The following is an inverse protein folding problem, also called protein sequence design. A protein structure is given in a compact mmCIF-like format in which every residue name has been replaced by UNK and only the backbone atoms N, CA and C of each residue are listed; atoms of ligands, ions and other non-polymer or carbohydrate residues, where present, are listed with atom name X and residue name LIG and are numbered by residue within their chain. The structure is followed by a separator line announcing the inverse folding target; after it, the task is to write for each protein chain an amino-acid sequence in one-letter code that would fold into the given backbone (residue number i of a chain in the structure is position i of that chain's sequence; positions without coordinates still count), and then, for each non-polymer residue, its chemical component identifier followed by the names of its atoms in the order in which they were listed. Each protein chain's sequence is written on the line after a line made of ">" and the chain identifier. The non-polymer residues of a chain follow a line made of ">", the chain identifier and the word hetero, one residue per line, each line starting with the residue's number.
data_IF_469661332157
#
_entry.id   IF_469661332157
#
_cell.length_a   1.000
_cell.length_b   1.000
_cell.length_c   1.000
_cell.angle_alpha   90.00
_cell.angle_beta   90.00
_cell.angle_gamma   90.00
#
_symmetry.space_group_name_H-M   'P 1'
#
loop_
_entity.id
_entity.type
_entity.pdbx_description
1 polymer ?
#
# COMPACT_ATOMS: atom_id res chain seq x y z
N UNK A 1 31.61 -8.28 2.57
CA UNK A 1 30.89 -6.65 3.49
C UNK A 1 29.43 -6.75 3.22
N UNK A 2 28.63 -6.87 1.88
CA UNK A 2 27.47 -6.70 1.23
C UNK A 2 26.99 -8.37 2.00
N UNK A 3 27.37 -9.30 1.93
CA UNK A 3 26.52 -10.54 2.67
C UNK A 3 26.40 -10.18 3.92
N UNK A 4 27.00 -9.53 4.55
CA UNK A 4 26.81 -9.53 6.41
C UNK A 4 25.68 -8.22 6.58
N UNK A 5 25.45 -7.59 5.40
CA UNK A 5 24.03 -6.52 5.54
C UNK A 5 23.26 -6.98 4.84
N UNK A 6 23.28 -7.92 3.82
CA UNK A 6 21.63 -8.87 2.95
C UNK A 6 21.44 -9.66 4.06
N UNK A 7 21.90 -10.04 5.17
CA UNK A 7 21.57 -11.07 6.83
C UNK A 7 20.95 -10.21 7.39
N UNK A 8 21.13 -8.98 7.93
CA UNK A 8 21.07 -7.97 8.78
C UNK A 8 19.36 -8.06 9.26
N UNK A 9 19.32 -8.08 10.59
CA UNK A 9 17.55 -8.12 10.54
C UNK A 9 17.25 -6.85 10.40
N UNK A 10 17.95 -5.92 10.02
CA UNK A 10 17.24 -4.41 9.16
C UNK A 10 17.05 -3.83 8.10
N UNK A 11 17.62 -5.39 7.35
CA UNK A 11 17.02 -5.87 5.82
C UNK A 11 16.31 -6.34 5.60
N UNK A 12 14.93 -6.07 6.09
CA UNK A 12 14.05 -6.83 5.45
C UNK A 12 13.02 -6.49 5.24
N UNK A 13 11.63 -7.14 4.50
CA UNK A 13 10.93 -6.82 3.68
C UNK A 13 9.59 -5.71 4.33
N UNK A 14 9.92 -5.62 5.14
CA UNK A 14 8.73 -4.87 5.96
C UNK A 14 9.30 -3.23 6.08
N UNK A 15 10.60 -2.96 6.33
CA UNK A 15 11.02 -1.97 5.94
C UNK A 15 10.81 -1.11 4.94
N UNK A 16 11.58 -2.20 4.14
CA UNK A 16 11.46 -1.49 2.29
C UNK A 16 10.06 -0.95 1.79
N UNK A 17 9.18 -2.56 1.90
CA UNK A 17 8.14 -1.96 0.96
C UNK A 17 7.45 -1.18 2.26
N UNK A 18 7.67 -1.06 3.55
CA UNK A 18 6.98 -0.27 3.82
C UNK A 18 6.98 1.57 3.92
N UNK A 19 8.56 2.04 3.39
CA UNK A 19 9.12 2.99 2.93
C UNK A 19 8.44 3.49 1.66
N UNK A 20 8.47 2.46 1.00
CA UNK A 20 7.82 2.57 -0.54
C UNK A 20 6.22 2.90 -0.89
N UNK A 21 5.75 2.22 0.28
CA UNK A 21 4.33 2.20 0.30
C UNK A 21 3.88 3.72 1.01
N UNK A 22 4.94 4.28 1.80
CA UNK A 22 4.69 5.58 2.63
C UNK A 22 4.71 7.04 1.69
N UNK A 23 5.95 6.27 0.54
CA UNK A 23 6.39 7.86 -0.75
C UNK A 23 5.06 7.26 -1.14
N UNK A 24 4.89 6.57 -1.92
CA UNK A 24 4.02 6.46 -3.20
C UNK A 24 2.68 7.25 -2.55
N UNK A 25 2.09 6.73 -1.80
CA UNK A 25 1.04 6.94 -1.09
C UNK A 25 1.24 8.55 -0.77
N UNK A 26 2.50 8.82 -0.32
CA UNK A 26 2.49 11.08 -0.02
C UNK A 26 2.60 11.38 -2.00
N UNK A 27 3.26 10.49 -2.30
CA UNK A 27 3.23 11.12 -3.73
C UNK A 27 1.81 11.30 -4.62
N UNK A 28 1.33 10.34 -4.99
CA UNK A 28 -0.27 10.31 -4.88
C UNK A 28 -0.92 11.07 -4.35
N UNK A 29 -0.83 11.62 -3.07
CA UNK A 29 -1.77 12.53 -2.19
C UNK A 29 -1.51 13.79 -2.69
N UNK A 30 -0.11 14.37 -2.91
CA UNK A 30 0.84 15.64 -3.51
C UNK A 30 0.40 15.40 -5.04
N UNK A 31 0.40 14.56 -5.48
CA UNK A 31 0.33 14.96 -7.09
C UNK A 31 -0.61 13.69 -7.74
N UNK A 32 -1.90 13.99 -7.52
CA UNK A 32 -3.04 12.80 -8.28
C UNK A 32 -2.99 12.23 -9.55
N UNK A 33 -2.84 11.47 -9.99
CA UNK A 33 -2.81 11.04 -11.02
C UNK A 33 -3.97 11.80 -12.02
N UNK A 34 -3.46 12.43 -13.05
CA UNK A 34 -4.88 13.25 -13.62
C UNK A 34 -6.22 12.65 -13.94
N UNK A 35 -5.56 11.29 -14.81
CA UNK A 35 -6.55 10.30 -15.84
C UNK A 35 -5.42 8.95 -15.59
N UNK A 36 -6.70 8.29 -16.02
CA UNK A 36 -6.02 6.53 -16.16
C UNK A 36 -5.25 6.57 -17.31
N UNK A 37 -4.63 7.17 -18.20
CA UNK A 37 -3.37 7.22 -19.24
C UNK A 37 -1.94 7.64 -18.10
N UNK A 38 -1.71 8.31 -17.14
CA UNK A 38 -1.11 8.54 -16.39
C UNK A 38 -0.56 6.92 -15.81
N UNK A 39 1.26 6.99 -16.11
CA UNK A 39 2.16 6.54 -15.73
C UNK A 39 1.89 5.39 -14.57
N UNK A 40 1.38 6.05 -13.27
CA UNK A 40 1.46 6.12 -11.93
C UNK A 40 0.25 6.30 -11.30
N UNK A 41 -0.54 5.16 -10.20
CA UNK A 41 -1.67 5.64 -9.51
C UNK A 41 -1.84 3.91 -9.35
N UNK A 42 -2.85 4.23 -8.38
CA UNK A 42 -3.64 2.79 -8.05
C UNK A 42 -4.67 1.96 -9.37
N UNK A 43 -4.61 1.11 -9.67
CA UNK A 43 -5.09 0.82 -10.97
C UNK A 43 -6.13 -0.80 -10.54
N UNK A 44 -7.15 -0.77 -10.59
CA UNK A 44 -8.18 -2.02 -10.79
C UNK A 44 -8.93 -2.35 -12.06
N UNK A 45 -10.08 -2.94 -12.31
CA UNK A 45 -10.98 -2.63 -13.15
C UNK A 45 -12.49 -2.03 -12.86
N UNK A 46 -12.47 -1.49 -10.98
CA UNK A 46 -13.72 -0.99 -11.13
C UNK A 46 -12.83 0.65 -10.74
N UNK A 47 -11.77 0.85 -10.53
CA UNK A 47 -10.91 2.49 -10.68
C UNK A 47 -10.82 2.96 -12.06
N UNK A 48 -10.93 1.88 -12.73
CA UNK A 48 -10.30 2.37 -14.33
C UNK A 48 -12.03 2.77 -15.22
N UNK A 49 -13.09 2.17 -14.49
CA UNK A 49 -14.27 2.42 -15.35
C UNK A 49 -14.34 3.72 -15.47
N UNK A 50 -14.42 5.08 -14.64
CA UNK A 50 -14.61 6.16 -15.34
C UNK A 50 -13.48 7.33 -14.62
N UNK A 51 -13.73 8.66 -14.93
CA UNK A 51 -12.40 9.59 -14.59
C UNK A 51 -12.80 10.00 -13.08
N UNK A 52 -13.76 9.77 -12.49
CA UNK A 52 -14.23 10.03 -11.23
C UNK A 52 -14.09 8.71 -10.34
N UNK A 53 -14.15 7.66 -10.57
CA UNK A 53 -13.72 6.21 -9.75
C UNK A 53 -12.00 6.65 -10.00
N UNK A 54 -11.49 6.74 -10.46
CA UNK A 54 -10.12 6.70 -10.95
C UNK A 54 -9.95 8.11 -9.99
N UNK A 55 -9.95 9.27 -9.99
CA UNK A 55 -10.00 10.46 -8.44
C UNK A 55 -9.91 9.44 -7.38
N UNK A 56 -11.28 8.85 -7.47
CA UNK A 56 -11.54 8.93 -5.88
C UNK A 56 -11.19 7.23 -5.09
N UNK A 57 -10.41 6.53 -6.00
CA UNK A 57 -9.95 5.23 -5.87
C UNK A 57 -8.25 5.93 -5.26
N UNK A 58 -7.83 6.40 -6.25
CA UNK A 58 -6.28 6.73 -6.28
C UNK A 58 -5.90 7.42 -4.69
N UNK A 59 -7.12 9.17 -4.26
CA UNK A 59 -7.36 9.90 -3.28
C UNK A 59 -7.41 8.47 -1.94
N UNK A 60 -8.02 7.24 -1.97
CA UNK A 60 -8.08 6.92 -0.95
C UNK A 60 -7.12 6.19 -1.18
N UNK A 61 -6.66 5.30 -2.01
CA UNK A 61 -5.68 4.08 -2.19
C UNK A 61 -4.09 4.88 -1.29
N UNK A 62 -3.97 6.20 -2.05
CA UNK A 62 -2.67 7.20 -1.61
C UNK A 62 -3.05 7.18 0.16
N UNK A 63 -4.41 7.25 0.75
CA UNK A 63 -4.42 7.54 2.20
C UNK A 63 -4.18 6.39 3.43
N UNK A 64 -4.66 4.73 2.02
CA UNK A 64 -4.61 3.47 2.76
C UNK A 64 -2.90 3.30 2.73
N UNK A 65 -2.16 3.23 1.32
CA UNK A 65 -1.06 3.10 1.31
C UNK A 65 0.04 3.80 2.42
N UNK A 66 -0.56 4.97 2.85
CA UNK A 66 0.69 5.73 3.69
C UNK A 66 0.22 4.97 5.10
N UNK A 67 -0.70 4.67 5.45
CA UNK A 67 -0.92 4.16 6.96
C UNK A 67 -0.81 2.58 6.86
N UNK A 68 -0.45 2.04 5.79
CA UNK A 68 0.19 0.47 5.54
C UNK A 68 1.60 0.84 5.81
N UNK A 69 2.13 1.91 5.11
CA UNK A 69 3.48 1.70 5.14
C UNK A 69 3.98 1.83 6.49
N UNK A 70 3.14 2.86 7.37
CA UNK A 70 3.76 3.05 8.39
C UNK A 70 3.51 2.30 9.52
N UNK A 71 2.64 1.21 9.00
CA UNK A 71 2.69 -0.22 10.21
C UNK A 71 3.68 -1.07 9.48
N UNK A 72 4.33 -1.02 8.40
CA UNK A 72 5.10 -1.91 7.80
C UNK A 72 6.35 -1.62 8.18
N UNK A 73 6.56 -0.22 8.29
CA UNK A 73 7.99 -0.09 8.92
C UNK A 73 8.18 0.05 10.67
N UNK A 74 6.87 0.23 11.22
CA UNK A 74 6.90 -0.11 12.64
C UNK A 74 7.07 -1.38 12.66
N UNK A 75 6.52 -2.61 12.00
CA UNK A 75 6.68 -3.73 12.08
C UNK A 75 8.15 -4.29 12.12
N UNK A 76 8.37 -4.07 10.68
CA UNK A 76 9.90 -4.33 10.08
C UNK A 76 11.23 -3.68 11.64
N UNK A 77 11.02 -2.43 11.80
CA UNK A 77 11.94 -2.14 12.83
C UNK A 77 11.49 -2.61 14.34
N UNK A 78 10.48 -3.31 14.65
CA UNK A 78 10.37 -4.23 15.96
C UNK A 78 11.22 -5.13 15.74
N UNK A 79 10.81 -6.06 14.58
CA UNK A 79 11.35 -7.09 13.89
C UNK A 79 12.97 -7.18 13.88
N UNK A 80 13.43 -6.15 13.46
CA UNK A 80 14.66 -6.29 13.48
C UNK A 80 15.34 -5.93 14.62
N UNK A 81 14.75 -5.32 16.00
CA UNK A 81 15.35 -4.90 17.16
C UNK A 81 15.18 -6.34 18.19
N UNK A 82 14.08 -7.46 17.82
CA UNK A 82 13.23 -8.46 18.70
C UNK A 82 14.12 -9.68 18.06
N UNK A 83 14.83 -9.99 17.05
CA UNK A 83 15.26 -10.92 16.48
C UNK A 83 16.68 -10.43 15.98
N UNK A 84 17.39 -11.74 16.38
CA UNK A 84 18.89 -11.62 16.36
C UNK A 84 19.66 -11.77 15.13
N UNK A 85 18.50 -12.73 14.16
CA UNK A 85 18.62 -13.44 13.07
C UNK A 85 17.37 -13.41 12.13
N UNK A 86 17.41 -13.66 10.55
CA UNK A 86 16.48 -13.94 9.89
C UNK A 86 16.26 -15.24 9.84
N UNK A 87 15.31 -15.94 11.56
CA UNK A 87 14.44 -17.04 11.41
C UNK A 87 13.61 -16.92 10.32
N UNK A 88 12.62 -18.49 10.26
CA UNK A 88 11.38 -18.83 9.84
C UNK A 88 10.62 -17.55 10.28
N UNK A 89 10.31 -17.43 11.68
CA UNK A 89 9.43 -16.91 12.19
C UNK A 89 9.91 -15.06 11.66
N UNK A 90 11.03 -14.84 11.64
CA UNK A 90 10.91 -13.52 11.23
C UNK A 90 10.30 -12.83 10.05
N UNK A 91 10.72 -14.28 8.85
CA UNK A 91 10.54 -14.07 7.47
C UNK A 91 8.88 -13.81 7.54
N UNK A 92 7.87 -15.24 8.13
CA UNK A 92 6.44 -15.00 7.96
C UNK A 92 6.26 -13.93 8.59
N UNK A 93 6.90 -13.17 9.90
CA UNK A 93 6.12 -11.96 10.08
C UNK A 93 6.33 -10.58 9.28
N UNK A 94 7.65 -10.24 8.59
CA UNK A 94 7.87 -9.52 7.52
C UNK A 94 7.42 -9.61 6.42
N UNK A 95 7.44 -10.44 5.77
CA UNK A 95 6.68 -10.81 4.33
C UNK A 95 5.12 -10.97 4.96
N UNK A 96 4.66 -11.78 5.68
CA UNK A 96 3.28 -11.74 6.20
C UNK A 96 2.44 -10.39 6.20
N UNK A 97 2.62 -9.30 6.71
CA UNK A 97 3.06 -8.05 6.87
C UNK A 97 2.38 -7.72 5.90
N UNK A 98 3.41 -7.59 5.06
CA UNK A 98 3.19 -7.22 3.68
C UNK A 98 2.18 -7.52 2.31
N UNK A 99 2.36 -8.63 2.88
CA UNK A 99 0.54 -9.97 2.09
C UNK A 99 -0.33 -9.28 2.25
N UNK A 100 -0.66 -9.33 3.76
CA UNK A 100 -1.87 -8.67 4.63
C UNK A 100 -2.19 -7.04 4.20
N UNK A 101 -1.21 -6.28 4.43
CA UNK A 101 -1.17 -5.20 4.09
C UNK A 101 -1.04 -4.71 2.70
N UNK A 102 -0.69 -5.00 2.03
CA UNK A 102 -1.21 -5.13 0.60
C UNK A 102 -2.73 -5.30 0.22
N UNK A 103 -2.75 -6.55 -0.01
CA UNK A 103 -4.08 -7.76 0.27
C UNK A 103 -5.46 -6.82 1.11
N UNK A 104 -5.09 -5.92 2.06
CA UNK A 104 -5.87 -4.95 2.62
C UNK A 104 -6.51 -3.56 1.90
N UNK A 105 -4.86 -2.93 1.66
CA UNK A 105 -5.11 -1.73 0.64
C UNK A 105 -5.83 -2.08 -0.92
N UNK A 106 -5.69 -3.07 -1.59
CA UNK A 106 -6.82 -3.70 -2.75
C UNK A 106 -8.04 -3.86 -2.02
N UNK A 107 -8.66 -4.50 -1.40
CA UNK A 107 -9.86 -5.16 -0.63
C UNK A 107 -10.30 -3.90 -0.14
N UNK A 108 -9.68 -2.76 0.38
CA UNK A 108 -10.21 -1.71 1.25
C UNK A 108 -10.54 -0.80 0.25
N UNK A 109 -9.69 -0.23 -0.88
CA UNK A 109 -9.55 0.21 -2.02
C UNK A 109 -11.20 -0.09 -2.81
N UNK A 110 -11.22 -0.96 -3.24
CA UNK A 110 -12.36 -1.70 -3.91
C UNK A 110 -13.64 -1.43 -3.45
N UNK A 111 -13.51 -1.88 -1.71
CA UNK A 111 -14.78 -2.13 -0.52
C UNK A 111 -15.59 -0.34 -1.51
N UNK A 112 -14.75 0.52 -0.76
CA UNK A 112 -14.80 1.53 -0.48
C UNK A 112 -15.41 2.26 -2.10
N UNK A 113 -14.84 1.72 -3.21
CA UNK A 113 -15.22 2.12 -4.78
C UNK A 113 -17.01 1.50 -4.84
N UNK A 114 -16.76 0.54 -4.28
CA UNK A 114 -18.35 -0.08 -4.35
C UNK A 114 -19.46 -0.03 -3.27
N UNK A 115 -18.94 1.13 -2.15
CA UNK A 115 -20.13 2.05 -1.35
C UNK A 115 -20.26 3.35 -2.46
N UNK A 116 -19.74 4.09 -2.85
CA UNK A 116 -19.55 5.12 -3.43
C UNK A 116 -20.24 5.33 -5.02
N UNK A 117 -19.93 4.39 -5.54
CA UNK A 117 -19.86 4.44 -6.61
C UNK A 117 -21.42 3.01 -7.50
N UNK A 118 -22.15 2.98 -8.30
CA UNK A 118 -22.97 1.69 -9.12
C UNK A 118 -22.19 1.48 -9.98
N UNK A 119 -22.90 0.52 -10.58
CA UNK A 119 -22.45 -0.77 -11.57
C UNK A 119 -22.15 0.31 -12.95
N UNK A 120 -22.58 1.25 -12.75
CA UNK A 120 -22.34 2.10 -14.42
C UNK A 120 -21.30 3.24 -13.87
N UNK A 121 -20.98 3.71 -12.96
CA UNK A 121 -19.72 4.20 -12.25
C UNK A 121 -20.47 5.80 -11.85
N UNK A 122 -21.57 5.83 -11.55
CA UNK A 122 -22.16 7.03 -11.34
C UNK A 122 -21.94 7.11 -9.28
N UNK A 123 -22.17 7.77 -8.99
CA UNK A 123 -21.52 8.46 -7.19
C UNK A 123 -23.31 8.09 -7.22
N UNK A 124 -23.17 7.21 -6.07
CA UNK A 124 -24.41 7.20 -5.02
C UNK A 124 -24.79 8.07 -4.14
N UNK A 125 -23.83 8.36 -3.18
CA UNK A 125 -23.56 8.67 -1.90
C UNK A 125 -22.68 10.24 -2.54
N UNK A 126 -23.44 11.77 -2.15
CA UNK A 126 -22.63 12.64 -1.75
C UNK A 126 -22.06 12.81 -0.48
N UNK A 127 -21.03 13.39 -1.41
CA UNK A 127 -19.64 14.11 0.36
C UNK A 127 -20.18 14.32 1.63
#
# INVERSE_FOLDING_TARGET
>A
MWLRFLHSTYCNAAIFVGIVFYLMGYFIHRFPPKSTKSWYGYRSVLSTKTPEMWRSANEYAAYISRRVGVILVVTGVACALLFQSQSDWFWYITVGAVVAGTMYLVGDTEWELTRHFDKDGKRILPE
#
